data_IF_687167466703
#
_entry.id   IF_687167466703
#
_cell.length_a   1.000
_cell.length_b   1.000
_cell.length_c   1.000
_cell.angle_alpha   90.00
_cell.angle_beta   90.00
_cell.angle_gamma   90.00
#
_symmetry.space_group_name_H-M   'P 1'
#
loop_
_entity.id
_entity.type
_entity.pdbx_description
1 polymer ?
#
# COMPACT_ATOMS: atom_id res chain seq x y z
N UNK A 1 -22.79 -60.30 0.22
CA UNK A 1 -23.15 -58.73 0.55
C UNK A 1 -23.80 -58.22 0.36
N UNK A 2 -25.36 -58.73 1.06
CA UNK A 2 -26.57 -57.57 0.20
C UNK A 2 -26.07 -56.07 0.78
N UNK A 3 -26.11 -55.14 -0.07
CA UNK A 3 -25.42 -53.75 0.11
C UNK A 3 -26.66 -53.09 0.63
N UNK A 4 -27.91 -53.54 0.47
CA UNK A 4 -29.52 -52.79 0.11
C UNK A 4 -29.97 -53.12 2.00
N UNK A 5 -29.40 -54.63 2.22
CA UNK A 5 -30.28 -54.91 3.80
C UNK A 5 -28.90 -53.90 4.60
N UNK A 6 -28.18 -53.51 4.64
CA UNK A 6 -26.92 -52.57 5.64
C UNK A 6 -27.53 -51.31 5.86
N UNK A 7 -28.12 -50.69 4.97
CA UNK A 7 -28.85 -49.27 4.94
C UNK A 7 -29.81 -49.42 6.14
N UNK A 8 -30.76 -50.39 5.73
CA UNK A 8 -32.10 -50.81 6.90
C UNK A 8 -31.90 -51.24 8.13
N UNK A 9 -30.60 -51.79 8.39
CA UNK A 9 -30.11 -52.28 10.00
C UNK A 9 -29.52 -51.28 10.70
N UNK A 10 -29.23 -49.91 10.37
CA UNK A 10 -28.59 -48.62 11.10
C UNK A 10 -27.46 -48.17 11.21
N UNK A 11 -26.47 -49.47 10.27
CA UNK A 11 -25.22 -49.22 10.01
C UNK A 11 -24.70 -47.80 9.77
N UNK A 12 -23.39 -47.11 9.86
CA UNK A 12 -23.04 -45.59 10.25
C UNK A 12 -21.88 -46.24 9.07
N UNK A 13 -22.31 -44.86 8.55
CA UNK A 13 -21.25 -44.73 6.90
C UNK A 13 -19.66 -45.33 7.28
N UNK A 14 -19.18 -44.90 8.62
CA UNK A 14 -18.04 -45.27 8.87
C UNK A 14 -17.59 -46.47 9.20
N UNK A 15 -18.86 -47.38 10.24
CA UNK A 15 -18.54 -48.82 10.16
C UNK A 15 -18.41 -49.37 8.64
N UNK A 16 -19.47 -48.94 7.69
CA UNK A 16 -18.99 -49.40 6.21
C UNK A 16 -17.99 -49.34 5.88
N UNK A 17 -17.27 -48.28 5.84
CA UNK A 17 -15.99 -47.99 5.23
C UNK A 17 -15.23 -48.91 5.80
N UNK A 18 -14.92 -49.02 6.94
CA UNK A 18 -14.42 -49.82 8.12
C UNK A 18 -14.63 -51.43 7.35
N UNK A 19 -15.65 -52.42 7.29
CA UNK A 19 -15.84 -53.18 6.77
C UNK A 19 -15.33 -53.06 5.00
N UNK A 20 -14.94 -52.30 4.74
CA UNK A 20 -14.49 -52.19 3.15
C UNK A 20 -15.31 -51.77 2.07
N UNK A 21 -16.09 -51.12 2.50
CA UNK A 21 -17.11 -50.83 1.48
C UNK A 21 -16.51 -49.26 0.69
N UNK A 22 -16.50 -48.32 -0.77
CA UNK A 22 -16.41 -47.37 -1.09
C UNK A 22 -17.53 -46.78 -1.32
N UNK A 23 -16.83 -45.59 -1.23
CA UNK A 23 -17.83 -44.19 -0.84
C UNK A 23 -19.17 -44.11 -2.71
N UNK A 24 -18.62 -45.26 -3.59
CA UNK A 24 -19.71 -45.59 -4.54
C UNK A 24 -21.09 -46.22 -4.62
N UNK A 25 -20.31 -47.38 -3.24
CA UNK A 25 -21.27 -48.51 -3.43
C UNK A 25 -22.17 -47.89 -2.06
N UNK A 26 -21.80 -46.77 -1.45
CA UNK A 26 -22.81 -46.01 -0.17
C UNK A 26 -23.18 -45.04 -0.42
N UNK A 27 -23.11 -44.67 -1.80
CA UNK A 27 -24.07 -44.27 -2.22
C UNK A 27 -25.23 -44.76 -3.32
N UNK A 28 -24.90 -45.49 -3.57
CA UNK A 28 -26.04 -46.27 -4.46
C UNK A 28 -27.15 -47.58 -3.08
N UNK A 29 -26.73 -46.63 -1.41
CA UNK A 29 -27.34 -47.34 -0.68
C UNK A 29 -28.18 -46.56 -0.09
N UNK A 30 -28.27 -44.90 -0.80
CA UNK A 30 -28.69 -43.71 -0.15
C UNK A 30 -27.99 -43.34 1.27
N UNK A 31 -26.15 -42.89 0.97
CA UNK A 31 -25.63 -42.67 1.85
C UNK A 31 -25.63 -40.91 1.18
N UNK A 32 -26.15 -39.86 2.00
CA UNK A 32 -25.63 -38.79 1.26
C UNK A 32 -24.24 -38.51 1.74
N UNK A 33 -24.09 -36.77 0.96
CA UNK A 33 -22.45 -36.35 1.42
C UNK A 33 -22.43 -36.30 2.89
N UNK A 34 -23.46 -35.51 3.81
CA UNK A 34 -22.69 -35.66 4.70
C UNK A 34 -22.09 -37.08 5.53
N UNK A 35 -22.95 -38.09 5.44
CA UNK A 35 -22.64 -39.36 5.40
C UNK A 35 -21.47 -39.80 5.96
N UNK A 36 -21.08 -39.37 3.96
CA UNK A 36 -19.72 -40.09 3.40
C UNK A 36 -18.69 -39.19 4.27
N UNK A 37 -18.99 -37.75 4.57
CA UNK A 37 -18.12 -36.90 5.02
C UNK A 37 -17.63 -37.33 6.08
N UNK A 38 -18.93 -37.63 7.31
CA UNK A 38 -19.10 -38.84 8.51
C UNK A 38 -17.93 -39.75 8.66
N UNK A 39 -18.13 -40.52 7.42
CA UNK A 39 -17.14 -42.19 7.13
C UNK A 39 -15.84 -41.51 6.43
N UNK A 40 -15.22 -40.63 6.61
CA UNK A 40 -14.24 -39.61 6.31
C UNK A 40 -13.94 -39.81 5.17
N UNK A 41 -14.76 -39.56 4.10
CA UNK A 41 -14.29 -39.68 2.70
C UNK A 41 -13.56 -38.33 2.57
N UNK A 42 -12.95 -37.93 1.49
CA UNK A 42 -12.24 -36.57 1.39
C UNK A 42 -12.60 -36.36 0.01
N UNK A 43 -12.89 -34.57 0.25
CA UNK A 43 -13.10 -33.61 -0.60
C UNK A 43 -13.00 -33.87 -2.36
N UNK A 44 -11.48 -34.93 -2.69
CA UNK A 44 -11.27 -34.86 -4.10
C UNK A 44 -12.06 -36.29 -4.90
N UNK A 45 -12.40 -37.06 -3.89
CA UNK A 45 -13.17 -38.44 -4.19
C UNK A 45 -14.81 -38.01 -3.98
N UNK A 46 -15.21 -37.04 -3.68
CA UNK A 46 -16.34 -36.59 -3.39
C UNK A 46 -17.08 -35.65 -4.70
N UNK A 47 -15.94 -35.10 -5.66
CA UNK A 47 -15.64 -34.52 -6.43
C UNK A 47 -15.65 -35.32 -7.45
N UNK A 48 -14.71 -36.36 -7.52
CA UNK A 48 -15.09 -36.91 -8.35
C UNK A 48 -16.22 -38.03 -8.78
N UNK A 49 -17.16 -37.82 -7.86
CA UNK A 49 -18.14 -39.09 -8.01
C UNK A 49 -19.91 -37.70 -8.12
N UNK A 50 -19.72 -36.35 -8.67
CA UNK A 50 -20.04 -35.80 -8.60
C UNK A 50 -20.73 -34.42 -8.03
N UNK A 51 -20.54 -34.61 -6.75
CA UNK A 51 -20.37 -33.66 -6.10
C UNK A 51 -19.99 -32.22 -6.90
N UNK A 52 -20.74 -31.43 -6.18
CA UNK A 52 -20.41 -30.21 -6.17
C UNK A 52 -19.75 -29.31 -5.25
N UNK A 53 -19.33 -28.26 -5.83
CA UNK A 53 -18.37 -27.57 -4.88
C UNK A 53 -19.61 -26.79 -3.74
N UNK A 54 -20.43 -26.30 -4.01
CA UNK A 54 -21.61 -25.37 -3.37
C UNK A 54 -22.17 -26.58 -2.82
N UNK A 55 -22.32 -28.03 -3.10
CA UNK A 55 -23.20 -29.07 -1.83
C UNK A 55 -22.35 -29.67 -0.86
N UNK A 56 -20.72 -29.27 -1.22
CA UNK A 56 -19.50 -29.76 -0.53
C UNK A 56 -19.73 -28.24 0.58
N UNK A 57 -19.40 -26.95 0.29
CA UNK A 57 -19.99 -26.17 0.94
C UNK A 57 -20.82 -26.24 2.26
N UNK A 58 -22.20 -26.51 1.90
CA UNK A 58 -23.22 -26.96 2.60
C UNK A 58 -23.22 -28.23 3.21
N UNK A 59 -22.35 -28.99 3.08
CA UNK A 59 -22.16 -30.10 3.58
C UNK A 59 -20.93 -29.61 5.13
N UNK A 60 -19.95 -28.19 4.82
CA UNK A 60 -19.21 -28.07 6.25
C UNK A 60 -17.90 -27.75 5.60
N UNK A 61 -17.51 -28.24 4.31
CA UNK A 61 -16.55 -28.11 3.74
C UNK A 61 -15.79 -27.24 3.56
N UNK A 62 -14.41 -26.50 4.39
CA UNK A 62 -13.87 -25.16 3.70
C UNK A 62 -13.09 -24.77 2.47
N UNK A 63 -12.80 -23.96 2.30
CA UNK A 63 -12.20 -23.43 1.59
C UNK A 63 -11.33 -24.36 1.22
N UNK A 64 -10.31 -24.04 2.61
CA UNK A 64 -8.61 -25.18 2.07
C UNK A 64 -9.31 -26.69 1.75
N UNK A 65 -10.30 -27.20 1.77
CA UNK A 65 -10.62 -28.42 1.23
C UNK A 65 -11.10 -28.62 0.08
N UNK A 66 -12.12 -27.89 0.00
CA UNK A 66 -12.37 -27.44 -1.70
C UNK A 66 -10.87 -27.22 -2.48
N UNK A 67 -10.15 -26.13 -2.01
CA UNK A 67 -9.00 -26.30 -3.12
C UNK A 67 -7.96 -27.33 -3.06
N UNK A 68 -7.58 -27.98 -2.07
CA UNK A 68 -7.30 -29.55 -2.27
C UNK A 68 -8.11 -30.30 -3.24
N UNK A 69 -9.05 -30.17 -3.03
CA UNK A 69 -10.54 -31.03 -4.42
C UNK A 69 -10.38 -30.25 -5.92
N UNK A 70 -9.22 -29.22 -6.12
CA UNK A 70 -9.26 -28.55 -7.27
C UNK A 70 -9.87 -26.93 -7.66
N UNK A 71 -10.80 -27.08 -6.21
CA UNK A 71 -11.39 -26.09 -6.78
C UNK A 71 -10.90 -24.60 -6.87
N UNK A 72 -11.12 -23.56 -8.03
CA UNK A 72 -10.26 -22.51 -8.65
C UNK A 72 -10.96 -21.18 -7.67
N UNK A 73 -9.73 -20.11 -6.94
CA UNK A 73 -10.00 -18.93 -6.64
C UNK A 73 -11.72 -18.19 -6.64
N UNK A 74 -12.54 -18.15 -8.27
CA UNK A 74 -13.42 -17.56 -8.43
C UNK A 74 -14.18 -18.39 -8.25
N UNK A 75 -14.84 -19.93 -8.15
CA UNK A 75 -15.29 -21.04 -7.32
C UNK A 75 -15.62 -20.77 -6.43
N UNK A 76 -14.75 -20.35 -5.29
CA UNK A 76 -14.79 -20.35 -4.01
C UNK A 76 -15.26 -18.94 -3.64
N UNK A 77 -15.01 -17.97 -4.39
CA UNK A 77 -15.50 -16.40 -4.26
C UNK A 77 -17.33 -16.48 -4.49
N UNK A 78 -17.15 -16.94 -6.01
CA UNK A 78 -18.57 -17.24 -6.19
C UNK A 78 -19.68 -17.86 -5.25
N UNK A 79 -18.80 -18.91 -4.66
CA UNK A 79 -19.28 -19.74 -3.11
C UNK A 79 -19.99 -18.67 -2.11
N UNK A 80 -19.01 -17.76 -2.13
CA UNK A 80 -19.58 -16.72 -1.07
C UNK A 80 -18.41 -17.05 0.16
N UNK A 81 -17.28 -17.68 0.26
CA UNK A 81 -16.19 -18.16 1.36
C UNK A 81 -15.35 -16.66 1.78
N UNK A 82 -15.28 -16.11 2.66
CA UNK A 82 -14.56 -15.01 3.04
C UNK A 82 -13.38 -15.14 2.68
N UNK A 83 -12.81 -13.68 2.86
CA UNK A 83 -11.38 -13.36 2.22
C UNK A 83 -10.10 -14.25 2.82
N UNK A 84 -10.76 -14.42 4.19
CA UNK A 84 -9.73 -15.03 5.59
C UNK A 84 -9.69 -15.87 5.07
N UNK A 85 -10.16 -17.11 4.70
CA UNK A 85 -10.59 -18.42 3.99
C UNK A 85 -10.19 -18.67 3.30
N UNK A 86 -10.32 -17.87 1.76
CA UNK A 86 -9.85 -18.20 0.71
C UNK A 86 -8.41 -17.78 0.75
N UNK A 87 -7.48 -16.94 1.38
CA UNK A 87 -6.34 -16.46 2.07
C UNK A 87 -5.69 -17.73 2.74
N UNK A 88 -6.51 -18.40 3.71
CA UNK A 88 -6.19 -19.41 4.59
C UNK A 88 -6.38 -20.76 3.84
N UNK A 89 -6.76 -21.15 2.20
CA UNK A 89 -6.80 -22.01 1.12
C UNK A 89 -5.57 -21.69 0.59
N UNK A 90 -4.51 -20.80 0.82
CA UNK A 90 -3.46 -20.80 0.52
C UNK A 90 -3.47 -19.83 -0.87
N UNK A 91 -4.65 -19.19 -1.18
CA UNK A 91 -4.84 -17.88 -2.29
C UNK A 91 -4.12 -16.73 -2.08
N UNK A 92 -3.35 -16.01 -3.06
CA UNK A 92 -2.47 -15.41 -2.70
C UNK A 92 -3.27 -13.99 -2.43
N UNK A 93 -3.11 -13.60 -0.88
CA UNK A 93 -4.49 -12.21 -0.92
C UNK A 93 -4.90 -10.69 -1.89
N UNK A 94 -3.89 -10.72 -2.68
CA UNK A 94 -3.57 -9.39 -3.62
C UNK A 94 -4.73 -10.09 -4.54
N UNK A 95 -4.38 -11.62 -5.33
CA UNK A 95 -5.53 -12.19 -6.00
C UNK A 95 -6.93 -12.58 -5.79
N UNK A 96 -6.96 -12.81 -4.52
CA UNK A 96 -8.60 -12.66 -3.74
C UNK A 96 -9.35 -11.15 -3.90
N UNK A 97 -8.31 -9.85 -3.51
CA UNK A 97 -8.79 -8.57 -3.35
C UNK A 97 -8.76 -8.15 -4.77
N UNK A 98 -8.45 -8.18 -5.68
CA UNK A 98 -8.12 -7.94 -7.05
C UNK A 98 -9.51 -8.76 -7.51
N UNK A 99 -10.09 -9.72 -6.76
CA UNK A 99 -11.29 -10.18 -7.62
C UNK A 99 -12.81 -9.82 -6.79
N UNK A 100 -12.38 -10.12 -5.63
CA UNK A 100 -13.76 -8.83 -4.62
C UNK A 100 -13.84 -7.69 -5.17
N UNK A 101 -12.87 -7.16 -5.70
CA UNK A 101 -13.20 -5.58 -6.85
C UNK A 101 -12.73 -4.27 -6.18
N UNK A 102 -11.68 -4.80 -4.97
CA UNK A 102 -11.04 -3.70 -4.22
C UNK A 102 -9.81 -3.09 -5.15
N UNK A 103 -9.45 -1.95 -5.63
CA UNK A 103 -9.16 -1.37 -5.91
C UNK A 103 -7.40 -0.88 -4.96
N UNK A 104 -6.31 -0.96 -5.56
CA UNK A 104 -4.95 -0.47 -4.74
C UNK A 104 -5.78 0.74 -3.68
N UNK A 105 -6.46 1.74 -4.59
CA UNK A 105 -6.71 2.86 -4.40
C UNK A 105 -7.64 2.86 -2.83
N UNK A 106 -8.61 1.55 -3.11
CA UNK A 106 -9.62 1.63 -1.91
C UNK A 106 -9.29 1.14 -0.31
N UNK A 107 -7.78 0.00 -0.87
CA UNK A 107 -7.47 -0.27 0.59
C UNK A 107 -6.16 0.80 0.98
N UNK A 108 -5.90 1.44 -0.04
CA UNK A 108 -5.33 3.10 0.60
C UNK A 108 -5.91 3.61 1.46
N UNK A 109 -7.70 3.89 1.11
CA UNK A 109 -8.42 4.71 1.61
C UNK A 109 -8.20 4.07 2.97
N UNK A 110 -8.71 2.71 2.87
CA UNK A 110 -8.92 1.99 4.39
C UNK A 110 -7.89 1.72 5.13
N UNK A 111 -6.80 2.28 4.66
CA UNK A 111 -5.77 2.17 5.84
C UNK A 111 -4.47 1.34 5.98
N UNK A 112 -4.50 0.34 4.64
CA UNK A 112 -3.59 -0.32 4.71
C UNK A 112 -2.08 0.64 3.96
N UNK A 113 -0.98 -0.24 4.56
CA UNK A 113 0.09 0.20 4.44
C UNK A 113 0.51 -0.61 3.40
N UNK A 114 1.83 -0.08 2.51
CA UNK A 114 2.22 -0.65 1.94
C UNK A 114 3.33 -1.78 2.04
N UNK A 115 3.82 -1.84 3.22
CA UNK A 115 4.33 -3.34 3.97
C UNK A 115 3.16 -4.42 4.13
N UNK A 116 2.14 -4.35 4.18
CA UNK A 116 0.83 -5.07 4.32
C UNK A 116 0.69 -5.23 2.72
N UNK A 117 0.64 -4.76 1.98
CA UNK A 117 0.24 -4.49 0.44
C UNK A 117 1.60 -5.46 -0.10
N UNK A 118 2.52 -4.95 0.25
CA UNK A 118 3.48 -6.10 -0.31
C UNK A 118 3.55 -7.56 0.47
N UNK A 119 3.39 -7.51 1.80
CA UNK A 119 2.92 -8.96 2.10
C UNK A 119 1.89 -9.87 1.94
N UNK A 120 1.07 -9.27 1.21
CA UNK A 120 -0.23 -9.85 0.79
C UNK A 120 0.40 -9.95 -0.68
N UNK A 121 1.13 -9.62 -1.52
CA UNK A 121 1.69 -10.23 -2.65
C UNK A 121 1.47 -8.67 -3.59
N UNK A 122 1.16 -7.59 -3.40
CA UNK A 122 1.17 -6.54 -4.37
C UNK A 122 2.34 -6.45 -4.68
N UNK A 123 2.71 -6.16 -5.70
CA UNK A 123 4.25 -5.41 -6.47
C UNK A 123 4.52 -4.17 -6.82
N UNK A 124 5.72 -3.75 -7.26
CA UNK A 124 5.79 -2.32 -7.14
C UNK A 124 4.66 -1.85 -8.66
N UNK A 125 4.88 -2.68 -9.36
CA UNK A 125 4.14 -1.79 -11.00
C UNK A 125 2.38 -2.07 -10.51
N UNK A 126 2.10 -2.55 -9.60
CA UNK A 126 0.80 -2.42 -8.84
C UNK A 126 0.30 -1.21 -8.54
N UNK A 127 1.41 -0.21 -7.10
CA UNK A 127 1.50 0.25 -6.35
C UNK A 127 2.00 1.48 -7.37
N UNK A 128 2.45 1.67 -8.49
CA UNK A 128 2.95 2.66 -9.06
C UNK A 128 2.03 3.65 -9.80
N UNK A 129 2.52 4.88 -9.20
CA UNK A 129 1.69 6.33 -9.40
C UNK A 129 0.45 6.53 -8.10
N UNK A 130 0.51 5.48 -7.19
CA UNK A 130 -0.50 5.37 -6.11
C UNK A 130 0.13 5.80 -5.08
N UNK A 131 1.46 5.28 -4.68
CA UNK A 131 2.22 5.51 -3.42
C UNK A 131 3.26 6.64 -3.74
N UNK A 132 4.26 6.94 -2.77
CA UNK A 132 5.32 7.64 -3.20
C UNK A 132 6.66 6.97 -3.34
N UNK A 133 7.28 7.00 -4.06
CA UNK A 133 8.83 5.73 -4.07
C UNK A 133 9.21 6.05 -2.87
N UNK A 134 9.49 6.84 -2.24
CA UNK A 134 10.40 6.84 -0.94
C UNK A 134 9.33 5.90 -0.27
N UNK A 135 8.04 5.74 0.00
CA UNK A 135 7.38 5.23 0.93
C UNK A 135 7.02 3.93 0.51
N UNK A 136 7.38 3.65 -1.04
CA UNK A 136 7.44 2.52 -1.26
C UNK A 136 8.80 1.42 -0.56
N UNK A 137 9.88 1.98 -0.34
CA UNK A 137 11.65 1.89 -0.28
C UNK A 137 11.54 1.91 1.43
N UNK A 138 10.81 2.93 2.22
CA UNK A 138 11.25 3.16 3.50
C UNK A 138 10.15 2.40 4.44
N UNK A 139 8.88 2.18 3.97
CA UNK A 139 7.84 1.81 5.03
C UNK A 139 7.37 0.08 4.07
N UNK A 140 7.39 0.20 2.67
CA UNK A 140 7.37 -0.94 2.18
C UNK A 140 8.23 -2.28 1.69
N UNK A 141 9.68 -1.77 1.98
CA UNK A 141 10.82 -2.16 2.46
C UNK A 141 11.05 -3.01 0.63
N UNK A 142 10.58 -2.60 -0.12
CA UNK A 142 10.74 -2.63 -1.87
C UNK A 142 12.56 -2.22 -2.36
N UNK A 143 12.96 -3.47 -2.98
CA UNK A 143 14.12 -3.46 -3.16
C UNK A 143 14.44 -2.56 -4.18
N UNK A 144 15.61 -1.69 -4.89
CA UNK A 144 15.64 -1.10 -6.35
C UNK A 144 15.55 -2.28 -7.41
N UNK A 145 15.56 -3.17 -7.13
CA UNK A 145 15.61 -3.79 -8.65
C UNK A 145 13.66 -4.49 -8.78
N UNK A 146 13.19 -4.57 -7.63
CA UNK A 146 11.69 -4.28 -7.62
C UNK A 146 11.23 -2.94 -8.06
N UNK A 147 12.00 -2.09 -8.01
CA UNK A 147 11.38 -0.40 -8.13
C UNK A 147 11.78 -0.38 -9.65
N UNK A 148 12.92 -1.12 -10.28
CA UNK A 148 13.03 -0.66 -12.00
C UNK A 148 12.34 -1.95 -12.57
N UNK A 149 11.82 -2.95 -11.89
CA UNK A 149 10.71 -3.91 -12.83
C UNK A 149 9.31 -3.24 -12.47
N UNK A 150 9.18 -2.54 -11.40
CA UNK A 150 7.90 -1.76 -11.87
C UNK A 150 7.53 -0.72 -12.14
N UNK A 151 9.11 -0.39 -13.39
CA UNK A 151 8.94 0.08 -13.78
C UNK A 151 8.91 2.03 -13.83
N UNK A 152 9.39 2.31 -12.71
CA UNK A 152 10.16 3.32 -12.12
C UNK A 152 11.59 3.41 -13.05
N UNK A 153 11.86 4.43 -13.55
CA UNK A 153 12.84 5.33 -14.21
C UNK A 153 14.33 5.21 -13.37
N UNK A 154 15.14 4.76 -14.12
CA UNK A 154 16.69 4.86 -13.53
C UNK A 154 16.47 6.27 -12.33
N UNK A 155 16.80 7.42 -12.95
CA UNK A 155 16.59 8.33 -12.14
C UNK A 155 15.94 8.52 -10.56
N UNK A 156 14.50 8.07 -10.83
CA UNK A 156 13.79 7.60 -9.04
C UNK A 156 14.20 7.15 -8.40
N UNK A 157 14.89 5.67 -9.11
CA UNK A 157 15.44 4.52 -8.66
C UNK A 157 16.44 5.05 -7.71
N UNK A 158 17.75 5.59 -8.53
CA UNK A 158 18.69 6.06 -8.23
C UNK A 158 18.40 7.28 -6.51
N UNK A 159 17.43 8.21 -6.59
CA UNK A 159 17.00 8.93 -5.73
C UNK A 159 16.71 8.37 -4.45
N UNK A 160 16.57 7.13 -4.30
CA UNK A 160 16.33 6.16 -3.15
C UNK A 160 17.69 4.86 -3.01
N UNK A 161 18.97 5.18 -3.35
CA UNK A 161 19.61 4.04 -3.25
C UNK A 161 19.87 4.39 -2.19
N UNK A 162 19.89 5.26 -1.13
CA UNK A 162 20.39 5.09 0.01
C UNK A 162 21.15 6.25 0.22
N UNK A 163 21.65 7.15 -1.02
CA UNK A 163 22.21 8.67 -1.01
C UNK A 163 21.49 9.32 0.23
N UNK A 164 22.75 10.40 0.62
CA UNK A 164 22.56 11.27 1.53
C UNK A 164 21.51 12.32 0.25
N UNK A 165 20.89 13.43 0.94
CA UNK A 165 20.26 14.23 0.22
C UNK A 165 21.33 15.30 -0.59
N UNK A 166 22.03 15.23 0.58
CA UNK A 166 23.21 16.04 0.10
C UNK A 166 23.97 15.66 -1.12
N UNK A 167 24.16 14.21 -0.94
CA UNK A 167 24.70 13.71 -2.00
C UNK A 167 23.85 14.02 -3.35
N UNK A 168 22.62 13.73 -3.19
CA UNK A 168 21.37 14.02 -4.51
C UNK A 168 21.74 15.11 -4.80
N UNK A 169 22.08 16.13 -3.99
CA UNK A 169 21.97 17.50 -4.67
C UNK A 169 23.08 17.94 -5.39
N UNK A 170 24.33 17.21 -4.84
CA UNK A 170 25.34 17.43 -5.52
C UNK A 170 25.66 16.36 -6.87
N UNK A 171 25.17 15.47 -6.86
CA UNK A 171 24.11 14.10 -7.91
C UNK A 171 23.55 15.46 -8.98
N UNK A 172 23.24 16.52 -8.70
CA UNK A 172 22.35 17.58 -10.01
C UNK A 172 20.64 17.09 -9.63
N UNK A 173 20.51 16.56 -8.35
CA UNK A 173 18.70 15.97 -8.58
C UNK A 173 18.25 17.43 -7.83
N UNK A 174 17.51 17.70 -9.09
CA UNK A 174 16.48 18.83 -9.01
C UNK A 174 15.27 18.71 -7.43
N UNK A 175 14.82 19.33 -6.65
CA UNK A 175 14.33 19.69 -5.32
C UNK A 175 12.86 19.49 -5.87
N UNK A 176 12.09 19.71 -6.89
CA UNK A 176 11.35 19.48 -7.52
C UNK A 176 10.81 17.64 -7.72
N UNK A 177 11.91 16.95 -8.02
CA UNK A 177 11.78 15.72 -8.08
C UNK A 177 11.81 15.00 -7.08
N UNK A 178 12.76 15.19 -6.13
CA UNK A 178 12.73 14.88 -4.73
C UNK A 178 11.40 15.10 -3.95
N UNK A 179 10.84 15.66 -4.21
CA UNK A 179 9.61 16.28 -3.40
C UNK A 179 8.52 15.14 -4.14
N UNK A 180 8.55 15.06 -5.45
CA UNK A 180 7.52 13.83 -6.06
C UNK A 180 7.80 12.58 -5.73
N UNK A 181 9.42 11.88 -5.30
CA UNK A 181 10.06 11.16 -5.06
C UNK A 181 8.82 10.69 -3.26
N UNK A 182 8.89 11.78 -2.60
CA UNK A 182 8.43 11.73 -1.24
C UNK A 182 9.33 11.96 -0.40
N UNK A 183 10.88 12.50 -0.78
CA UNK A 183 11.38 13.45 0.57
C UNK A 183 10.41 14.57 0.91
N UNK A 184 10.67 14.72 2.13
CA UNK A 184 10.06 15.69 2.95
C UNK A 184 10.78 17.09 3.27
N UNK A 185 10.70 18.06 3.02
CA UNK A 185 11.60 19.42 2.66
C UNK A 185 12.23 19.67 4.01
N UNK A 186 12.47 19.06 5.59
CA UNK A 186 13.15 18.63 6.24
C UNK A 186 14.46 18.03 5.85
N UNK A 187 14.43 17.00 4.96
CA UNK A 187 15.43 16.02 4.20
C UNK A 187 16.02 17.29 2.83
N UNK A 188 15.84 17.96 2.80
CA UNK A 188 15.83 18.80 1.73
C UNK A 188 17.03 19.95 1.83
N UNK A 189 16.05 20.42 3.73
CA UNK A 189 17.02 21.67 3.97
C UNK A 189 18.21 21.03 4.47
N UNK A 190 18.19 19.88 5.31
CA UNK A 190 19.42 18.67 5.91
C UNK A 190 20.54 18.76 4.42
N UNK A 191 20.12 18.47 3.48
CA UNK A 191 20.92 18.31 1.90
C UNK A 191 21.42 19.47 1.80
N UNK A 192 21.14 20.82 2.36
CA UNK A 192 21.99 22.10 2.12
C UNK A 192 20.99 22.62 0.59
N UNK A 193 20.12 22.37 0.34
CA UNK A 193 18.98 22.78 -0.99
C UNK A 193 19.17 24.21 -0.76
N UNK A 194 18.98 25.78 -1.12
CA UNK A 194 19.28 26.72 -1.64
C UNK A 194 17.40 27.25 -1.62
N UNK A 195 17.06 28.49 -0.81
CA UNK A 195 15.55 28.90 -1.20
C UNK A 195 15.27 29.21 -2.36
N UNK A 196 16.61 29.27 -3.66
CA UNK A 196 16.23 29.33 -4.83
C UNK A 196 15.73 28.41 -5.29
N UNK A 197 16.59 27.31 -5.09
CA UNK A 197 16.01 25.69 -5.67
C UNK A 197 14.68 25.50 -4.97
N UNK A 198 14.73 25.24 -3.61
CA UNK A 198 13.16 25.29 -3.30
C UNK A 198 12.39 26.30 -3.55
N UNK A 199 12.53 27.13 -4.03
CA UNK A 199 11.31 28.41 -5.07
C UNK A 199 11.15 27.82 -6.08
N UNK A 200 12.67 27.56 -6.91
CA UNK A 200 11.89 26.92 -8.47
C UNK A 200 11.04 25.88 -8.01
N UNK A 201 11.13 24.76 -7.16
CA UNK A 201 10.14 23.81 -6.73
C UNK A 201 8.97 24.01 -6.60
N UNK A 202 8.62 25.47 -6.16
CA UNK A 202 7.37 26.24 -5.92
C UNK A 202 7.29 25.92 -4.45
N UNK A 203 8.15 25.34 -3.43
CA UNK A 203 7.82 25.66 -2.13
C UNK A 203 7.68 26.88 -1.70
N UNK A 204 6.99 27.53 -0.75
CA UNK A 204 6.35 28.72 -0.42
C UNK A 204 7.52 29.78 0.72
N UNK A 205 7.41 30.81 0.71
CA UNK A 205 8.39 31.40 1.44
C UNK A 205 7.83 30.78 3.12
N UNK A 206 6.61 30.82 3.73
CA UNK A 206 6.50 30.33 4.75
C UNK A 206 6.76 28.87 5.21
N UNK A 207 6.91 28.54 4.53
CA UNK A 207 7.24 26.63 4.75
C UNK A 207 8.47 27.06 4.74
N UNK A 208 9.43 27.42 3.54
CA UNK A 208 10.89 27.79 4.37
C UNK A 208 11.13 28.36 5.50
N UNK A 209 10.26 29.37 5.84
CA UNK A 209 10.72 30.40 7.16
C UNK A 209 10.22 29.09 8.23
N UNK A 210 9.31 28.25 8.30
CA UNK A 210 9.44 27.17 9.30
C UNK A 210 10.58 25.85 9.46
N UNK A 211 11.28 26.39 8.47
CA UNK A 211 11.92 25.18 8.04
C UNK A 211 13.63 25.85 8.74
N UNK A 212 13.91 27.10 8.81
CA UNK A 212 14.69 27.79 9.69
C UNK A 212 15.63 28.75 8.46
N UNK A 213 14.83 28.59 7.36
CA UNK A 213 15.14 30.08 5.95
C UNK A 213 14.93 31.41 6.64
N UNK A 214 16.15 31.70 6.48
CA UNK A 214 15.44 33.78 7.16
C UNK A 214 15.69 34.46 5.84
N UNK A 215 15.00 35.66 6.05
CA UNK A 215 15.22 36.77 5.28
C UNK A 215 16.28 37.07 4.34
N UNK A 216 17.48 36.98 4.55
CA UNK A 216 19.08 36.81 3.56
C UNK A 216 19.04 35.67 2.29
N UNK A 217 18.27 34.63 3.26
CA UNK A 217 18.05 33.26 2.27
C UNK A 217 17.21 33.42 1.31
N UNK A 218 15.81 34.30 1.60
CA UNK A 218 14.63 34.05 0.73
C UNK A 218 14.99 35.43 -0.32
N UNK A 219 15.78 36.68 0.08
CA UNK A 219 16.52 37.62 -0.62
C UNK A 219 17.16 36.92 -1.87
N UNK A 220 17.75 36.48 -1.17
CA UNK A 220 18.83 35.76 -2.38
C UNK A 220 18.24 35.12 -3.33
N UNK A 221 16.98 34.32 -3.22
CA UNK A 221 16.46 33.72 -3.88
C UNK A 221 15.40 34.25 -4.77
N UNK A 222 15.32 35.70 -4.40
CA UNK A 222 14.74 36.75 -5.22
C UNK A 222 13.04 36.96 -4.94
N UNK A 223 12.89 36.90 -3.32
CA UNK A 223 11.58 37.24 -2.68
C UNK A 223 12.04 38.68 -2.55
N UNK A 224 10.87 39.06 -2.53
CA UNK A 224 10.71 40.51 -1.77
C UNK A 224 10.15 40.95 -0.48
N UNK A 225 10.82 42.12 0.15
CA UNK A 225 10.19 42.57 0.88
C UNK A 225 8.60 42.36 1.54
N UNK A 226 8.12 43.06 0.57
CA UNK A 226 6.63 42.75 0.49
C UNK A 226 6.37 41.09 0.75
N UNK A 227 6.54 40.41 -0.32
CA UNK A 227 6.37 39.08 -0.47
C UNK A 227 6.61 38.05 0.81
N UNK A 228 7.96 38.51 1.35
CA UNK A 228 8.43 38.23 2.68
C UNK A 228 7.29 38.55 4.18
N UNK A 229 7.06 40.28 4.36
CA UNK A 229 6.24 40.80 5.20
C UNK A 229 4.93 39.89 5.34
N UNK A 230 4.02 39.56 4.37
CA UNK A 230 2.93 38.66 3.88
C UNK A 230 3.10 37.20 4.33
N UNK A 231 4.46 36.89 4.38
CA UNK A 231 4.23 35.29 5.10
C UNK A 231 4.52 35.25 6.62
N UNK A 232 4.78 36.73 7.24
CA UNK A 232 4.80 37.03 8.79
C UNK A 232 6.01 36.64 9.07
N UNK A 233 7.47 37.92 8.04
CA UNK A 233 8.46 37.92 8.62
C UNK A 233 8.13 39.83 9.19
N UNK A 234 9.16 39.72 10.09
CA UNK A 234 9.10 41.21 10.77
C UNK A 234 9.81 42.47 10.16
N UNK A 235 9.69 43.38 10.37
CA UNK A 235 10.63 44.34 10.17
C UNK A 235 12.13 44.05 10.48
N UNK A 236 12.28 43.81 11.32
CA UNK A 236 13.41 43.70 12.19
C UNK A 236 14.26 42.20 11.11
N UNK A 237 13.57 40.94 11.09
CA UNK A 237 13.94 39.49 10.45
C UNK A 237 14.09 40.47 9.07
N UNK A 238 13.72 41.03 8.25
CA UNK A 238 14.13 41.79 7.14
C UNK A 238 15.31 42.92 6.87
N UNK A 239 15.38 43.30 7.70
CA UNK A 239 16.75 44.42 8.17
C UNK A 239 17.81 43.59 8.30
N UNK A 240 17.88 42.60 9.22
CA UNK A 240 18.80 41.39 9.62
C UNK A 240 19.18 40.66 7.92
N UNK A 241 17.80 40.56 7.50
CA UNK A 241 17.84 39.92 5.99
C UNK A 241 18.75 40.22 4.29
N UNK A 242 19.26 41.99 4.99
CA UNK A 242 19.61 43.01 4.48
C UNK A 242 18.55 43.82 3.56
N UNK A 243 17.61 43.85 3.65
CA UNK A 243 16.25 44.86 2.90
C UNK A 243 17.09 46.04 3.47
N UNK A 244 16.90 46.85 2.60
CA UNK A 244 17.12 48.33 2.83
C UNK A 244 16.25 49.32 3.51
N UNK A 245 16.59 50.08 4.11
CA UNK A 245 15.32 50.76 5.21
C UNK A 245 14.82 51.85 3.41
N UNK A 246 15.18 51.81 2.72
CA UNK A 246 14.57 52.36 1.36
C UNK A 246 13.42 51.80 0.57
N UNK A 247 13.73 50.49 0.59
CA UNK A 247 12.61 49.91 0.65
C UNK A 247 11.69 48.89 1.09
N UNK A 248 11.96 48.92 2.40
CA UNK A 248 10.87 48.77 3.57
C UNK A 248 9.56 49.68 3.44
N UNK A 249 10.07 50.88 3.80
CA UNK A 249 9.67 52.28 3.66
C UNK A 249 8.66 52.15 1.94
N UNK A 250 9.20 51.66 1.16
CA UNK A 250 8.57 52.12 -0.54
C UNK A 250 7.75 51.10 -0.08
N UNK A 251 8.24 49.83 -0.30
CA UNK A 251 6.91 48.45 -0.81
C UNK A 251 6.08 48.27 0.11
N UNK A 252 6.61 48.52 1.51
CA UNK A 252 5.60 48.18 3.07
C UNK A 252 4.65 49.04 3.49
N UNK A 253 5.19 50.45 3.37
CA UNK A 253 4.92 51.94 4.32
C UNK A 253 5.12 51.50 5.27
N UNK A 254 5.74 51.59 5.71
CA UNK A 254 6.98 51.72 6.78
C UNK A 254 6.83 52.68 7.83
N UNK A 255 6.64 52.94 8.69
CA UNK A 255 6.52 54.26 8.97
C UNK A 255 7.95 54.30 10.04
N UNK A 256 8.69 55.97 10.25
CA UNK A 256 10.17 55.76 10.73
C UNK A 256 10.13 55.21 12.27
N UNK A 257 9.00 55.35 13.11
CA UNK A 257 8.62 54.53 14.27
C UNK A 257 8.85 53.04 14.29
N UNK A 258 7.98 52.69 13.33
CA UNK A 258 7.87 51.42 12.94
C UNK A 258 9.61 50.47 13.04
N UNK A 259 10.28 51.30 12.28
CA UNK A 259 11.78 50.73 11.45
C UNK A 259 12.66 51.60 12.53
N UNK A 260 12.28 52.29 13.87
CA UNK A 260 13.34 52.37 14.82
C UNK A 260 12.84 51.13 15.86
N UNK A 261 11.50 50.72 16.11
CA UNK A 261 11.22 49.64 16.84
C UNK A 261 11.68 48.53 16.54
N UNK A 262 11.80 48.42 15.26
CA UNK A 262 12.66 46.58 14.54
C UNK A 262 13.96 46.61 14.63
N UNK A 263 14.64 47.81 15.12
CA UNK A 263 15.79 48.04 15.57
C UNK A 263 17.11 48.06 14.26
#
# INVERSE_FOLDING_TARGET
RDLGELSRVGYTGKELREAGFNAKELIAIGFGGAELRAAGFGTPLLKSLGFSAAEMKDLGYSAVELKKAGSKLRELAELGFPLEELVAAGFKRRMVEAFDGRSVLDLKAAGYTVKELKDVGYLVVDLYGRFRVKELVDEGGFGLAELKDGGYPDFVVHAVDGRTTKELREAGYATKVLLKCGFPLSDLVHGGYTAAELRNAGILPAEMKSHGYNAANLKLAGYTSKQLREVGFTLGELREGGFSWKDLVIFLRATYEDLIEAG
#
